data_IF_864197919481
#
_entry.id   IF_864197919481
#
_cell.length_a   1.000
_cell.length_b   1.000
_cell.length_c   1.000
_cell.angle_alpha   90.00
_cell.angle_beta   90.00
_cell.angle_gamma   90.00
#
_symmetry.space_group_name_H-M   'P 1'
#
loop_
_entity.id
_entity.type
_entity.pdbx_description
1 polymer ?
#
# COMPACT_ATOMS: atom_id res chain seq x y z
N UNK A 1 6.67 -15.64 26.89
CA UNK A 1 6.28 -16.28 25.74
C UNK A 1 6.74 -15.31 24.45
N UNK A 2 7.68 -15.84 23.39
CA UNK A 2 7.75 -15.04 22.55
C UNK A 2 6.44 -14.89 21.72
N UNK A 3 5.87 -14.08 21.58
CA UNK A 3 4.97 -12.87 20.29
C UNK A 3 5.53 -13.58 19.10
N UNK A 4 5.22 -14.68 18.65
CA UNK A 4 5.81 -14.99 17.60
C UNK A 4 4.89 -14.45 16.50
N UNK A 5 5.75 -13.87 15.48
CA UNK A 5 4.82 -13.56 14.17
C UNK A 5 4.65 -14.91 13.35
N UNK A 6 3.75 -15.41 13.10
CA UNK A 6 3.37 -16.29 12.72
C UNK A 6 2.28 -16.31 11.49
N UNK A 7 3.39 -17.21 10.19
CA UNK A 7 2.50 -17.45 8.92
C UNK A 7 1.56 -18.06 8.82
N UNK A 8 0.03 -17.91 7.70
CA UNK A 8 -0.97 -18.72 7.57
C UNK A 8 -1.37 -18.40 6.13
N UNK A 9 -1.74 -19.30 5.59
CA UNK A 9 -2.63 -18.77 4.09
C UNK A 9 -3.85 -18.64 4.49
N UNK A 10 -4.49 -17.61 4.41
CA UNK A 10 -5.91 -17.24 4.63
C UNK A 10 -6.83 -16.66 3.34
N UNK A 11 -7.91 -16.76 3.81
CA UNK A 11 -8.16 -15.94 2.29
C UNK A 11 -9.10 -14.32 3.26
N UNK A 12 -8.06 -13.11 2.82
CA UNK A 12 -8.88 -11.92 2.64
C UNK A 12 -9.67 -11.38 2.02
N UNK A 13 -10.43 -10.31 2.92
CA UNK A 13 -11.65 -10.16 1.88
C UNK A 13 -11.48 -7.93 2.42
N UNK A 14 -11.57 -7.53 1.57
CA UNK A 14 -11.36 -5.79 1.78
C UNK A 14 -12.84 -5.32 1.29
N UNK A 15 -13.09 -4.70 2.16
CA UNK A 15 -14.07 -3.65 1.52
C UNK A 15 -14.20 -1.87 2.21
N UNK A 16 -14.44 -0.74 1.26
CA UNK A 16 -14.43 -0.11 1.41
C UNK A 16 -15.64 0.80 0.90
N UNK A 17 -15.77 2.19 1.23
CA UNK A 17 -16.84 2.72 1.33
C UNK A 17 -16.48 3.85 0.14
N UNK A 18 -17.86 3.60 -1.26
CA UNK A 18 -17.14 5.02 -2.00
C UNK A 18 -17.41 6.56 -1.96
N UNK A 19 -16.69 6.67 -1.89
CA UNK A 19 -16.86 8.50 -2.26
C UNK A 19 -17.54 8.87 -0.12
N UNK A 20 -16.65 8.23 0.86
CA UNK A 20 -16.85 8.51 1.93
C UNK A 20 -16.72 9.72 2.60
N UNK A 21 -15.61 10.21 2.28
CA UNK A 21 -14.94 11.79 2.54
C UNK A 21 -15.64 12.82 2.27
N UNK A 22 -16.79 12.88 0.86
CA UNK A 22 -17.52 13.58 -0.07
C UNK A 22 -18.71 13.80 0.83
N UNK A 23 -19.32 12.38 1.31
CA UNK A 23 -20.35 12.22 2.43
C UNK A 23 -20.59 13.18 3.46
N UNK A 24 -19.47 12.69 4.01
CA UNK A 24 -19.29 13.75 5.55
C UNK A 24 -18.92 14.74 5.42
N UNK A 25 -18.37 15.59 4.31
CA UNK A 25 -19.01 17.38 3.90
C UNK A 25 -20.18 17.79 3.70
N UNK A 26 -20.97 16.46 3.60
CA UNK A 26 -22.28 16.99 3.32
C UNK A 26 -23.34 17.17 4.29
N UNK A 27 -23.47 15.22 4.80
CA UNK A 27 -23.91 15.03 6.07
C UNK A 27 -23.35 14.19 7.01
N UNK A 28 -22.89 14.75 7.62
CA UNK A 28 -21.68 14.36 8.77
C UNK A 28 -22.68 13.26 9.57
N UNK A 29 -24.01 13.59 10.07
CA UNK A 29 -25.02 12.43 10.62
C UNK A 29 -25.58 11.57 10.01
N UNK A 30 -26.18 11.51 8.71
CA UNK A 30 -26.48 10.96 7.61
C UNK A 30 -25.33 9.87 7.18
N UNK A 31 -24.28 9.80 7.19
CA UNK A 31 -23.25 9.39 6.59
C UNK A 31 -22.77 8.53 7.80
N UNK A 32 -22.60 9.32 8.86
CA UNK A 32 -22.15 8.08 10.02
C UNK A 32 -23.28 7.09 10.86
N UNK A 33 -24.09 7.13 9.91
CA UNK A 33 -25.45 6.54 10.30
C UNK A 33 -25.35 5.06 8.64
N UNK A 34 -25.18 5.72 8.08
CA UNK A 34 -25.40 5.22 6.85
C UNK A 34 -24.27 3.70 7.02
N UNK A 35 -23.18 4.14 7.56
CA UNK A 35 -21.36 3.27 8.06
C UNK A 35 -21.56 2.47 9.16
N UNK A 36 -22.59 2.61 9.67
CA UNK A 36 -22.48 2.46 11.31
C UNK A 36 -23.66 1.03 10.82
N UNK A 37 -24.90 1.22 10.10
CA UNK A 37 -25.55 0.39 9.47
C UNK A 37 -24.65 -0.99 8.76
N UNK A 38 -24.17 -0.25 7.36
CA UNK A 38 -23.38 -0.94 6.52
C UNK A 38 -22.28 -2.14 7.45
N UNK A 39 -21.81 -1.17 8.53
CA UNK A 39 -20.90 -2.24 9.52
C UNK A 39 -21.35 -3.32 10.31
N UNK A 40 -22.54 -3.26 10.72
CA UNK A 40 -23.77 -4.27 11.46
C UNK A 40 -23.08 -5.17 10.48
N UNK A 41 -24.43 -5.27 9.24
CA UNK A 41 -24.74 -6.18 8.07
C UNK A 41 -23.31 -7.17 7.54
N UNK A 42 -21.91 -6.03 7.57
CA UNK A 42 -20.70 -6.85 7.10
C UNK A 42 -20.46 -7.77 8.72
N UNK A 43 -20.46 -7.06 9.53
CA UNK A 43 -19.89 -7.65 10.94
C UNK A 43 -20.89 -9.41 11.40
N UNK A 44 -22.18 -9.32 11.10
CA UNK A 44 -23.01 -10.20 11.06
C UNK A 44 -23.09 -11.21 10.20
N UNK A 45 -22.73 -10.83 8.80
CA UNK A 45 -22.45 -12.08 7.84
C UNK A 45 -21.28 -12.35 7.66
N UNK A 46 -20.14 -11.78 8.29
CA UNK A 46 -18.76 -12.56 8.11
C UNK A 46 -18.40 -13.48 9.34
N UNK A 47 -19.54 -13.05 10.76
CA UNK A 47 -19.45 -13.94 11.40
C UNK A 47 -20.53 -15.30 10.94
N UNK A 48 -21.66 -15.17 10.30
CA UNK A 48 -22.38 -16.12 9.82
C UNK A 48 -21.28 -17.21 8.64
N UNK A 49 -20.31 -16.50 8.34
CA UNK A 49 -19.91 -17.21 7.29
C UNK A 49 -18.08 -17.76 7.74
N UNK A 50 -18.07 -17.34 9.08
CA UNK A 50 -17.01 -18.03 9.57
C UNK A 50 -15.75 -17.44 9.97
N UNK A 51 -15.73 -16.18 9.21
CA UNK A 51 -14.72 -15.37 9.17
C UNK A 51 -14.92 -14.34 10.60
N UNK A 52 -13.40 -13.53 10.78
CA UNK A 52 -12.66 -12.82 11.48
C UNK A 52 -12.53 -11.41 10.88
N UNK A 53 -13.24 -10.31 11.74
CA UNK A 53 -12.56 -9.21 11.52
C UNK A 53 -11.43 -8.47 12.33
N UNK A 54 -10.47 -8.04 11.43
CA UNK A 54 -8.96 -8.24 11.12
C UNK A 54 -8.47 -7.14 11.88
N UNK A 55 -9.27 -6.40 10.58
CA UNK A 55 -9.22 -4.53 10.97
C UNK A 55 -9.65 -3.52 10.62
N UNK A 56 -10.32 -2.46 11.14
CA UNK A 56 -11.39 -1.48 10.76
C UNK A 56 -10.55 -0.17 10.92
N UNK A 57 -9.57 -0.18 9.74
CA UNK A 57 -9.06 1.41 9.95
C UNK A 57 -9.98 2.21 9.01
N UNK A 58 -10.26 3.83 9.30
CA UNK A 58 -10.71 4.82 8.84
C UNK A 58 -12.56 4.57 8.93
N UNK A 59 -12.89 3.88 7.11
CA UNK A 59 -14.01 3.58 6.33
C UNK A 59 -13.80 2.28 5.23
N UNK A 60 -12.67 2.00 6.09
CA UNK A 60 -12.23 0.10 5.11
C UNK A 60 -12.52 -0.80 5.97
N UNK A 61 -12.87 -1.73 5.50
CA UNK A 61 -12.93 -2.96 6.55
C UNK A 61 -12.02 -4.22 5.89
N UNK A 62 -11.30 -4.85 7.01
CA UNK A 62 -10.47 -6.23 6.49
C UNK A 62 -11.10 -7.58 7.25
N UNK A 63 -11.14 -8.26 6.61
CA UNK A 63 -11.39 -9.56 7.07
C UNK A 63 -11.13 -10.87 6.43
N UNK A 64 -10.56 -11.44 7.54
CA UNK A 64 -9.67 -13.25 6.98
C UNK A 64 -11.34 -14.15 7.41
N UNK A 65 -11.28 -15.29 6.31
CA UNK A 65 -11.78 -16.24 6.50
C UNK A 65 -10.96 -17.65 6.38
N UNK A 66 -11.40 -19.02 6.37
CA UNK A 66 -10.65 -19.77 6.64
C UNK A 66 -11.02 -20.71 5.54
N UNK A 67 -12.02 -20.50 4.77
CA UNK A 67 -13.06 -21.27 3.34
C UNK A 67 -13.04 -19.93 2.44
N UNK A 68 -12.11 -19.97 1.54
CA UNK A 68 -12.82 -19.06 0.07
C UNK A 68 -13.88 -19.05 -0.44
N UNK A 69 -14.23 -20.44 -0.34
CA UNK A 69 -15.84 -20.01 -0.68
C UNK A 69 -16.34 -19.39 -0.01
N UNK A 70 -16.66 -19.34 1.68
CA UNK A 70 -17.57 -18.83 2.37
C UNK A 70 -17.16 -17.80 2.16
N UNK A 71 -15.96 -16.72 2.15
CA UNK A 71 -15.64 -15.11 1.73
C UNK A 71 -16.19 -14.67 0.39
N UNK A 72 -16.16 -15.41 -0.49
CA UNK A 72 -17.06 -14.96 -1.77
C UNK A 72 -18.20 -15.21 -1.72
N UNK A 73 -18.95 -16.33 -0.61
CA UNK A 73 -20.50 -15.69 -0.69
C UNK A 73 -21.02 -14.77 0.29
N UNK A 74 -20.13 -14.76 1.49
CA UNK A 74 -20.51 -13.47 2.53
C UNK A 74 -20.26 -12.46 1.32
N UNK A 75 -19.24 -12.40 0.52
CA UNK A 75 -18.97 -11.12 0.14
C UNK A 75 -20.50 -10.35 -0.85
N UNK A 76 -20.63 -11.52 -1.62
CA UNK A 76 -21.92 -11.51 -1.93
C UNK A 76 -23.22 -11.32 -1.31
N UNK A 77 -23.37 -11.83 -0.48
CA UNK A 77 -24.78 -11.88 0.53
C UNK A 77 -24.66 -9.94 1.04
N UNK A 78 -23.29 -9.81 1.45
CA UNK A 78 -23.13 -8.34 1.54
C UNK A 78 -23.76 -7.61 0.16
N UNK A 79 -23.08 -7.63 -0.43
CA UNK A 79 -23.30 -6.28 -1.68
C UNK A 79 -25.18 -6.87 -2.18
N UNK A 80 -25.88 -7.85 -1.65
CA UNK A 80 -27.26 -7.72 -2.00
C UNK A 80 -27.97 -6.88 -0.92
N UNK A 81 -27.70 -6.86 0.54
CA UNK A 81 -28.14 -6.72 1.23
C UNK A 81 -28.21 -5.05 1.34
N UNK A 82 -26.69 -4.88 1.31
CA UNK A 82 -26.84 -3.58 1.10
C UNK A 82 -27.60 -3.02 -0.09
N UNK A 83 -27.42 -3.80 -1.07
CA UNK A 83 -28.71 -2.91 -2.40
C UNK A 83 -29.76 -2.95 -1.98
N UNK A 84 -30.36 -3.94 -1.14
CA UNK A 84 -31.73 -3.87 -0.83
C UNK A 84 -32.29 -2.99 0.19
N UNK A 85 -31.40 -2.77 0.90
CA UNK A 85 -31.32 -1.48 2.23
C UNK A 85 -31.17 -0.31 1.01
N UNK A 86 -30.28 0.05 0.12
CA UNK A 86 -30.61 1.00 -0.28
C UNK A 86 -32.05 1.68 -1.33
N UNK A 87 -33.02 0.47 -1.93
CA UNK A 87 -34.19 0.48 -2.18
C UNK A 87 -34.77 1.20 -1.41
N UNK A 88 -34.99 1.18 -0.27
CA UNK A 88 -35.82 1.65 1.15
C UNK A 88 -35.10 2.88 1.24
N UNK A 89 -34.07 3.67 1.54
CA UNK A 89 -33.84 4.72 1.34
C UNK A 89 -32.35 5.44 0.42
N UNK A 90 -32.62 6.46 0.18
CA UNK A 90 -31.08 7.40 -0.82
C UNK A 90 -29.74 7.98 -0.11
N UNK A 91 -29.97 7.21 1.01
CA UNK A 91 -28.62 7.94 2.25
C UNK A 91 -27.79 6.66 1.84
N UNK A 92 -27.86 5.62 1.12
CA UNK A 92 -27.12 4.52 1.50
C UNK A 92 -25.70 4.59 0.94
N UNK A 93 -24.41 4.39 1.48
CA UNK A 93 -23.10 4.32 0.81
C UNK A 93 -22.75 2.58 -0.02
N UNK A 94 -22.21 3.31 -1.20
CA UNK A 94 -21.71 2.06 -2.13
C UNK A 94 -20.50 1.56 -1.32
N UNK A 95 -20.04 -0.11 -1.07
CA UNK A 95 -19.15 -0.68 -0.67
C UNK A 95 -18.67 -1.26 -2.01
N UNK A 96 -16.99 -1.30 -2.22
CA UNK A 96 -16.31 -1.83 -3.09
C UNK A 96 -15.54 -3.32 -2.75
N UNK A 97 -15.60 -4.10 -2.94
CA UNK A 97 -15.16 -5.35 -1.96
C UNK A 97 -13.90 -6.66 -3.12
N UNK A 98 -12.81 -6.40 -2.57
CA UNK A 98 -11.86 -7.10 -3.33
C UNK A 98 -11.64 -8.21 -2.42
N UNK A 99 -11.46 -9.59 -3.24
CA UNK A 99 -11.18 -10.91 -2.15
C UNK A 99 -9.75 -11.33 -2.90
N UNK A 100 -9.18 -12.21 -1.66
CA UNK A 100 -7.42 -12.32 -2.33
C UNK A 100 -7.11 -13.57 -1.75
N UNK A 101 -6.86 -15.24 -1.85
CA UNK A 101 -6.03 -16.13 -0.93
C UNK A 101 -4.23 -16.09 -1.56
N UNK A 102 -3.76 -15.62 0.08
CA UNK A 102 -2.62 -15.26 -0.14
C UNK A 102 -2.21 -15.95 1.39
N UNK A 103 -0.61 -16.03 1.28
CA UNK A 103 0.26 -16.15 2.52
C UNK A 103 0.39 -14.35 3.13
N UNK A 104 0.25 -14.53 4.72
CA UNK A 104 -0.14 -13.34 5.46
C UNK A 104 0.65 -13.79 6.68
N UNK A 105 1.24 -12.72 7.81
CA UNK A 105 1.94 -12.63 8.86
C UNK A 105 0.94 -12.53 9.91
N UNK A 106 0.47 -13.21 10.86
CA UNK A 106 -0.39 -12.94 12.03
C UNK A 106 0.51 -12.42 13.20
N UNK A 107 0.12 -10.90 13.38
CA UNK A 107 0.27 -10.14 14.13
C UNK A 107 -0.60 -9.66 15.39
N UNK A 108 -0.58 -10.30 16.68
CA UNK A 108 -1.70 -10.52 17.22
C UNK A 108 -3.01 -10.35 16.49
N UNK A 109 -4.05 -9.72 16.42
CA UNK A 109 -5.03 -9.79 16.14
C UNK A 109 -5.06 -8.54 14.82
N UNK A 110 -3.94 -8.76 14.13
CA UNK A 110 -3.73 -7.72 12.27
C UNK A 110 -3.34 -8.69 11.90
N UNK A 111 -3.46 -8.91 10.36
CA UNK A 111 -2.93 -9.40 9.27
C UNK A 111 -1.94 -8.56 8.49
N UNK A 112 -0.82 -8.65 8.14
CA UNK A 112 -0.14 -7.93 7.82
C UNK A 112 0.98 -8.63 6.48
N UNK A 113 1.31 -8.41 5.49
CA UNK A 113 1.72 -9.04 4.01
C UNK A 113 1.54 -8.63 3.18
N UNK A 114 2.20 -9.12 1.73
CA UNK A 114 1.89 -8.68 0.10
C UNK A 114 -0.09 -9.11 0.07
N UNK A 115 -0.34 -10.39 1.04
CA UNK A 115 -1.95 -10.67 0.65
C UNK A 115 -2.63 -10.18 0.74
N UNK A 116 -2.52 -9.14 1.72
CA UNK A 116 -3.17 -7.93 2.62
C UNK A 116 -3.76 -6.92 1.63
N UNK A 117 -2.65 -6.47 1.00
CA UNK A 117 -1.84 -5.35 -0.25
C UNK A 117 -2.53 -5.67 -1.10
N UNK A 118 -2.83 -6.84 -1.75
CA UNK A 118 -3.56 -7.33 -2.52
C UNK A 118 -5.20 -7.37 -2.97
N UNK A 119 -5.66 -7.84 -1.62
CA UNK A 119 -7.01 -7.87 -1.31
C UNK A 119 -7.68 -6.22 -1.23
N UNK A 120 -6.68 -5.18 -0.62
CA UNK A 120 -7.05 -3.97 -0.75
C UNK A 120 -7.08 -3.28 -1.81
N UNK A 121 -5.73 -3.92 -2.81
CA UNK A 121 -6.00 -3.29 -4.05
C UNK A 121 -7.14 -3.77 -4.94
N UNK A 122 -7.26 -4.77 -5.44
CA UNK A 122 -8.79 -5.86 -5.70
C UNK A 122 -9.32 -4.87 -5.48
N UNK A 123 -9.97 -4.22 -4.12
CA UNK A 123 -10.76 -3.75 -3.66
C UNK A 123 -11.35 -2.60 -4.37
N UNK A 124 -10.08 -1.50 -4.38
CA UNK A 124 -9.84 -0.27 -4.42
C UNK A 124 -10.20 0.00 -6.10
N UNK A 125 -9.83 -1.13 -6.90
CA UNK A 125 -10.29 -1.22 -8.34
C UNK A 125 -12.03 -1.89 -8.91
N UNK A 126 -12.27 -2.19 -7.38
CA UNK A 126 -13.58 -2.89 -8.07
C UNK A 126 -14.17 -1.27 -8.05
N UNK A 127 -15.44 -1.79 -9.08
CA UNK A 127 -16.52 -1.05 -9.08
C UNK A 127 -17.59 -0.75 -7.95
N UNK A 128 -18.32 0.76 -7.76
CA UNK A 128 -19.27 0.65 -6.49
C UNK A 128 -20.47 -0.71 -6.56
N UNK A 129 -20.20 -0.81 -5.38
CA UNK A 129 -20.86 -2.29 -5.50
C UNK A 129 -20.62 -3.47 -5.82
N UNK A 130 -19.24 -3.64 -6.73
CA UNK A 130 -18.78 -4.53 -7.18
C UNK A 130 -17.87 -5.51 -6.16
N UNK A 131 -17.66 -6.75 -6.79
CA UNK A 131 -16.68 -7.43 -6.17
C UNK A 131 -15.86 -7.77 -7.10
N UNK A 132 -14.30 -7.75 -6.61
CA UNK A 132 -13.36 -8.43 -7.90
C UNK A 132 -13.13 -9.36 -6.63
N UNK A 133 -11.90 -10.57 -7.76
CA UNK A 133 -11.25 -11.34 -7.05
C UNK A 133 -9.95 -11.84 -7.72
N UNK A 134 -8.90 -12.24 -6.88
CA UNK A 134 -7.62 -12.84 -8.12
C UNK A 134 -7.82 -13.87 -8.44
N UNK A 135 -7.06 -14.56 -9.30
CA UNK A 135 -7.18 -15.85 -10.10
C UNK A 135 -6.88 -17.04 -9.00
N UNK A 136 -6.10 -16.73 -7.89
CA UNK A 136 -6.24 -17.67 -6.77
C UNK A 136 -7.36 -17.75 -6.19
N UNK A 137 -8.48 -17.40 -5.95
CA UNK A 137 -9.78 -17.21 -5.46
C UNK A 137 -10.54 -18.11 -6.61
N UNK A 138 -10.85 -17.48 -8.01
CA UNK A 138 -11.18 -17.95 -8.87
C UNK A 138 -11.07 -19.67 -9.39
N UNK A 139 -9.90 -19.82 -9.25
CA UNK A 139 -9.63 -21.43 -9.56
C UNK A 139 -9.98 -21.83 -8.31
N UNK A 140 -10.46 -21.74 -7.06
CA UNK A 140 -10.79 -22.28 -5.69
C UNK A 140 -12.48 -22.60 -5.79
N UNK A 141 -13.23 -21.55 -6.69
CA UNK A 141 -14.49 -21.03 -6.61
C UNK A 141 -15.51 -21.86 -7.75
N UNK A 142 -14.50 -21.56 -8.92
CA UNK A 142 -15.06 -21.35 -10.32
C UNK A 142 -16.57 -23.19 -10.39
N UNK A 143 -15.47 -24.02 -10.03
CA UNK A 143 -16.34 -25.35 -10.11
C UNK A 143 -17.42 -25.39 -8.82
N UNK A 144 -17.54 -24.59 -7.74
CA UNK A 144 -18.40 -24.83 -6.59
C UNK A 144 -19.10 -24.24 -6.73
N UNK A 145 -19.68 -22.66 -7.04
CA UNK A 145 -20.21 -21.87 -6.57
C UNK A 145 -21.19 -21.71 -8.20
N UNK A 146 -22.56 -21.70 -7.89
CA UNK A 146 -22.92 -21.63 -9.51
C UNK A 146 -23.43 -19.81 -9.96
N UNK A 147 -22.48 -19.31 -9.63
CA UNK A 147 -21.86 -17.99 -9.96
C UNK A 147 -21.20 -17.57 -11.57
N UNK A 148 -21.74 -16.28 -12.17
CA UNK A 148 -20.67 -16.07 -12.94
C UNK A 148 -19.53 -15.19 -12.77
N UNK A 149 -18.48 -15.44 -13.23
CA UNK A 149 -16.96 -14.52 -13.37
C UNK A 149 -16.95 -14.14 -14.65
N UNK A 150 -16.68 -12.48 -14.64
CA UNK A 150 -16.16 -11.93 -16.25
C UNK A 150 -14.55 -11.80 -15.74
N UNK A 151 -13.94 -12.03 -16.78
CA UNK A 151 -12.40 -12.36 -16.87
C UNK A 151 -12.20 -11.01 -17.36
N UNK A 152 -11.41 -9.44 -15.98
CA UNK A 152 -11.06 -8.20 -16.67
C UNK A 152 -10.09 -8.35 -17.15
N UNK A 153 -8.95 -9.09 -17.20
CA UNK A 153 -7.39 -9.18 -18.24
C UNK A 153 -6.46 -9.27 -16.85
N UNK A 154 -5.54 -9.22 -17.40
CA UNK A 154 -4.13 -8.65 -16.23
C UNK A 154 -3.96 -7.59 -16.20
N UNK A 155 -3.74 -7.16 -14.83
CA UNK A 155 -3.89 -5.78 -14.30
C UNK A 155 -2.32 -5.94 -13.20
N UNK A 156 -1.46 -4.87 -13.69
CA UNK A 156 -0.50 -4.61 -12.68
C UNK A 156 -0.86 -3.62 -11.71
N UNK A 157 -1.31 -3.88 -10.48
CA UNK A 157 -1.54 -2.80 -9.34
C UNK A 157 -0.38 -2.39 -9.12
N UNK A 158 -0.91 -0.90 -8.76
CA UNK A 158 0.62 0.27 -8.02
C UNK A 158 1.61 -1.08 -7.38
N UNK A 159 2.41 -0.75 -7.31
CA UNK A 159 3.50 -1.21 -6.35
C UNK A 159 3.83 -2.88 -6.44
N UNK A 160 3.09 -3.69 -7.61
CA UNK A 160 3.13 -5.05 -7.89
C UNK A 160 4.30 -5.21 -8.84
N UNK A 161 5.10 -6.29 -8.87
CA UNK A 161 6.22 -6.54 -9.99
C UNK A 161 5.75 -7.59 -10.68
N UNK A 162 4.71 -8.54 -10.41
CA UNK A 162 3.43 -8.87 -11.79
C UNK A 162 2.44 -8.27 -12.05
N UNK A 163 2.31 -9.41 -13.32
CA UNK A 163 0.19 -8.76 -13.58
C UNK A 163 -0.48 -9.71 -12.94
N UNK A 164 -1.70 -9.40 -12.32
CA UNK A 164 -2.36 -10.27 -11.79
C UNK A 164 -3.61 -10.04 -12.46
N UNK A 165 -3.90 -11.68 -12.46
CA UNK A 165 -5.41 -11.50 -13.16
C UNK A 165 -6.62 -11.62 -12.30
N UNK A 166 -7.39 -10.48 -12.98
CA UNK A 166 -8.40 -10.25 -11.79
C UNK A 166 -10.17 -10.65 -12.50
N UNK A 167 -10.73 -11.18 -11.92
CA UNK A 167 -12.08 -11.55 -12.07
C UNK A 167 -13.16 -10.63 -11.08
N UNK A 168 -14.17 -10.48 -11.72
CA UNK A 168 -15.24 -9.83 -11.23
C UNK A 168 -16.50 -11.02 -11.18
N UNK A 169 -17.20 -10.69 -9.80
CA UNK A 169 -18.24 -11.65 -9.84
C UNK A 169 -19.60 -10.80 -10.21
N UNK A 170 -20.51 -11.95 -11.33
CA UNK A 170 -21.36 -11.20 -11.34
C UNK A 170 -22.56 -11.53 -9.90
N UNK A 171 -23.28 -10.54 -9.53
CA UNK A 171 -24.12 -10.24 -8.27
C UNK A 171 -25.75 -10.35 -8.39
N UNK A 172 -26.13 -10.43 -9.79
CA UNK A 172 -27.49 -10.39 -10.29
C UNK A 172 -27.31 -10.90 -12.21
N UNK A 173 -28.04 -12.19 -12.97
CA UNK A 173 -27.30 -12.24 -14.00
C UNK A 173 -27.83 -11.31 -15.27
N UNK A 174 -27.51 -9.90 -14.46
CA UNK A 174 -27.61 -8.91 -15.53
C UNK A 174 -26.24 -8.88 -16.15
N UNK A 175 -26.60 -9.83 -17.61
CA UNK A 175 -25.28 -9.66 -19.19
C UNK A 175 -25.46 -8.16 -18.54
N UNK A 176 -23.86 -7.61 -18.43
CA UNK A 176 -23.52 -6.44 -19.43
C UNK A 176 -22.60 -7.58 -20.38
N UNK A 177 -22.77 -6.62 -21.65
CA UNK A 177 -21.78 -7.64 -23.01
C UNK A 177 -20.78 -7.48 -22.81
N UNK A 178 -20.39 -8.55 -22.78
CA UNK A 178 -19.17 -9.18 -22.93
C UNK A 178 -18.16 -8.36 -23.42
N UNK A 179 -17.13 -7.12 -23.83
CA UNK A 179 -16.39 -6.75 -24.23
C UNK A 179 -15.78 -8.29 -25.34
N UNK A 180 -16.08 -8.21 -26.50
CA UNK A 180 -15.85 -9.05 -27.36
C UNK A 180 -14.23 -9.08 -27.80
N UNK A 181 -13.78 -10.75 -26.81
CA UNK A 181 -12.29 -11.05 -27.51
C UNK A 181 -11.84 -10.67 -28.70
N UNK A 182 -11.37 -9.24 -28.83
CA UNK A 182 -10.43 -9.20 -30.03
C UNK A 182 -9.39 -10.13 -29.87
N UNK A 183 -9.78 -11.25 -30.37
CA UNK A 183 -8.43 -12.55 -31.10
C UNK A 183 -7.91 -11.60 -32.02
N UNK A 184 -6.81 -10.41 -32.14
CA UNK A 184 -6.06 -10.62 -33.13
C UNK A 184 -4.72 -11.24 -32.87
N UNK A 185 -4.61 -12.25 -34.04
CA UNK A 185 -3.49 -13.04 -34.41
C UNK A 185 -2.59 -12.73 -34.01
N UNK A 186 -1.30 -13.60 -33.29
CA UNK A 186 0.19 -13.12 -32.99
C UNK A 186 0.96 -13.13 -34.59
N UNK A 187 1.35 -11.85 -34.84
CA UNK A 187 1.94 -11.35 -35.98
C UNK A 187 2.97 -10.19 -35.54
N UNK A 188 4.52 -10.77 -35.99
CA UNK A 188 5.28 -10.46 -36.01
C UNK A 188 5.92 -9.13 -35.82
N UNK A 189 7.55 -8.48 -35.44
CA UNK A 189 8.15 -7.72 -35.42
C UNK A 189 8.07 -6.08 -35.16
N UNK A 190 8.10 -5.65 -33.99
CA UNK A 190 9.39 -4.86 -33.55
C UNK A 190 10.09 -5.30 -33.13
N UNK A 191 11.36 -4.66 -33.14
CA UNK A 191 12.62 -5.19 -32.50
C UNK A 191 12.07 -4.50 -31.01
N UNK A 192 12.72 -5.35 -30.21
CA UNK A 192 13.19 -4.94 -28.11
C UNK A 192 13.36 -3.66 -28.86
N UNK A 193 12.98 -2.55 -28.12
CA UNK A 193 13.26 -0.86 -27.80
C UNK A 193 14.06 -1.45 -26.78
N UNK A 194 15.14 -1.94 -26.02
CA UNK A 194 15.91 -2.02 -25.31
C UNK A 194 15.44 0.08 -24.15
N UNK A 195 14.86 -0.02 -23.54
CA UNK A 195 14.79 0.89 -22.71
C UNK A 195 14.95 0.44 -21.18
N UNK A 196 16.23 0.85 -21.32
CA UNK A 196 17.43 0.73 -20.00
C UNK A 196 16.60 1.12 -18.49
N UNK A 197 16.90 -0.05 -17.63
CA UNK A 197 16.85 0.83 -16.62
C UNK A 197 17.20 2.05 -15.94
N UNK A 198 15.59 2.42 -15.18
CA UNK A 198 15.54 3.94 -14.97
C UNK A 198 14.22 4.16 -13.68
N UNK A 199 14.47 4.29 -12.89
CA UNK A 199 13.50 4.35 -12.29
C UNK A 199 12.23 5.04 -12.47
N UNK A 200 11.27 5.29 -13.19
CA UNK A 200 10.24 5.95 -13.13
C UNK A 200 9.61 6.10 -12.14
N UNK A 201 10.05 6.59 -10.96
CA UNK A 201 8.99 6.97 -9.75
C UNK A 201 7.80 7.58 -10.35
N UNK A 202 6.21 6.64 -10.53
CA UNK A 202 4.98 7.35 -10.85
C UNK A 202 5.19 8.72 -10.39
N UNK A 203 4.15 9.90 -11.09
CA UNK A 203 4.18 10.90 -11.28
C UNK A 203 3.58 11.63 -9.69
N UNK A 204 3.11 10.69 -9.20
CA UNK A 204 2.52 10.76 -8.06
C UNK A 204 3.08 11.14 -6.73
N UNK A 205 4.35 9.46 -6.59
CA UNK A 205 5.26 9.27 -5.65
C UNK A 205 6.71 10.56 -5.64
N UNK A 206 6.52 10.64 -6.84
CA UNK A 206 7.19 12.21 -7.15
C UNK A 206 6.75 13.37 -6.73
N UNK A 207 5.88 13.61 -6.79
CA UNK A 207 4.67 14.94 -6.36
C UNK A 207 4.60 15.02 -4.82
N UNK A 208 4.80 13.56 -4.25
CA UNK A 208 4.61 14.03 -2.90
C UNK A 208 5.98 14.11 -2.08
N UNK A 209 7.24 13.09 -2.69
CA UNK A 209 8.28 14.07 -2.31
C UNK A 209 8.44 14.88 -2.82
N UNK A 210 8.41 15.93 -3.31
CA UNK A 210 8.57 16.93 -3.77
C UNK A 210 7.47 17.99 -3.06
N UNK A 211 6.62 18.07 -2.59
CA UNK A 211 5.59 18.32 -1.93
C UNK A 211 6.29 18.72 -0.10
N UNK A 212 6.49 17.35 0.14
CA UNK A 212 7.63 17.16 1.24
C UNK A 212 8.47 18.48 1.31
N UNK A 213 9.19 18.48 0.62
CA UNK A 213 10.98 18.94 0.03
C UNK A 213 10.47 20.38 -0.16
N UNK A 214 9.41 20.90 -0.63
CA UNK A 214 9.18 22.18 -1.19
C UNK A 214 8.67 22.95 0.19
N UNK A 215 7.94 21.94 1.35
CA UNK A 215 7.63 22.44 2.74
C UNK A 215 8.89 22.47 3.49
N UNK A 216 9.66 21.50 3.66
CA UNK A 216 11.19 21.69 4.06
C UNK A 216 11.90 22.55 4.06
N UNK A 217 11.71 22.84 2.93
CA UNK A 217 12.70 23.57 1.99
C UNK A 217 12.44 25.43 2.12
N UNK A 218 10.78 25.47 2.72
CA UNK A 218 9.95 26.80 2.40
C UNK A 218 10.51 27.24 4.56
N UNK A 219 10.38 26.01 5.13
CA UNK A 219 10.60 26.41 6.76
C UNK A 219 12.28 26.70 6.48
N UNK A 220 12.66 26.04 6.21
CA UNK A 220 14.60 25.85 5.76
C UNK A 220 14.90 27.93 5.66
N UNK A 221 13.92 27.84 3.95
CA UNK A 221 14.25 29.52 3.83
C UNK A 221 13.88 30.58 4.91
N UNK A 222 12.55 30.09 5.50
CA UNK A 222 12.27 31.01 6.89
C UNK A 222 13.12 31.41 8.19
N UNK A 223 14.11 30.10 7.81
CA UNK A 223 14.86 30.07 9.27
C UNK A 223 15.87 30.77 9.16
N UNK A 224 16.36 31.26 7.29
CA UNK A 224 17.64 31.84 7.04
C UNK A 224 17.00 33.02 6.67
N UNK A 225 16.07 33.58 6.24
CA UNK A 225 15.15 34.88 6.51
C UNK A 225 14.91 35.99 7.74
N UNK A 226 15.08 34.76 8.94
CA UNK A 226 14.90 35.04 10.52
C UNK A 226 16.24 35.42 10.48
N UNK A 227 17.21 34.51 9.86
CA UNK A 227 18.59 35.32 11.03
C UNK A 227 19.24 36.07 9.96
N UNK A 228 18.96 36.50 9.56
CA UNK A 228 19.35 37.61 8.61
C UNK A 228 18.67 38.94 9.13
N UNK A 229 17.45 38.75 9.32
CA UNK A 229 16.56 39.86 10.22
C UNK A 229 16.89 40.17 11.23
N UNK A 230 17.16 38.82 12.45
CA UNK A 230 17.49 39.25 13.60
C UNK A 230 19.19 39.57 14.01
N UNK A 231 20.07 39.62 13.11
CA UNK A 231 21.58 40.06 13.30
C UNK A 231 22.26 38.96 13.75
N UNK A 232 21.83 38.04 14.12
CA UNK A 232 22.59 36.64 14.91
C UNK A 232 23.25 36.41 14.41
N UNK A 233 24.25 35.40 15.22
CA UNK A 233 25.37 34.86 14.43
C UNK A 233 24.75 33.41 13.97
N UNK A 234 25.02 32.87 12.46
CA UNK A 234 24.31 32.10 11.34
C UNK A 234 23.99 31.10 12.24
N UNK A 235 22.77 30.65 13.08
CA UNK A 235 22.81 29.58 13.76
C UNK A 235 22.01 28.75 12.98
N UNK A 236 21.57 29.23 11.98
CA UNK A 236 19.98 28.23 10.91
C UNK A 236 20.91 26.87 10.17
N UNK A 237 21.84 27.09 10.03
CA UNK A 237 22.64 25.99 10.01
C UNK A 237 22.40 24.53 10.32
N UNK A 238 22.30 24.41 12.05
CA UNK A 238 21.64 23.09 12.66
C UNK A 238 20.68 22.66 12.00
N UNK A 239 19.48 23.38 11.99
CA UNK A 239 17.98 22.78 11.86
C UNK A 239 18.10 22.39 10.00
N UNK A 240 19.20 23.18 9.31
CA UNK A 240 19.00 22.51 7.61
C UNK A 240 19.73 21.61 7.38
N UNK A 241 20.81 21.33 8.37
CA UNK A 241 21.42 19.99 8.27
C UNK A 241 20.56 19.05 9.24
N UNK A 242 19.84 19.21 9.93
CA UNK A 242 18.73 18.45 10.35
C UNK A 242 17.49 17.81 9.57
N UNK A 243 16.90 19.24 8.68
CA UNK A 243 15.83 18.98 8.24
C UNK A 243 16.21 17.87 6.67
N UNK A 244 17.72 18.53 5.96
CA UNK A 244 18.17 18.01 4.63
C UNK A 244 18.71 16.01 4.90
N UNK A 245 19.07 15.74 6.36
CA UNK A 245 19.39 14.48 6.25
C UNK A 245 18.09 13.93 7.01
N UNK A 246 16.65 14.73 7.32
CA UNK A 246 15.55 13.96 7.43
C UNK A 246 14.99 13.34 6.64
N UNK A 247 14.84 14.33 5.20
CA UNK A 247 15.00 14.60 3.99
C UNK A 247 15.76 13.01 2.73
N UNK A 248 16.50 13.44 3.18
CA UNK A 248 17.79 12.25 2.60
C UNK A 248 17.57 11.16 3.00
N UNK A 249 17.02 10.78 4.51
CA UNK A 249 16.73 9.04 4.71
C UNK A 249 15.54 9.24 4.30
N UNK A 250 14.23 9.76 4.19
CA UNK A 250 13.05 9.27 3.28
C UNK A 250 13.00 8.99 2.21
N UNK A 251 14.28 9.70 1.44
CA UNK A 251 14.51 9.34 -0.09
C UNK A 251 15.27 8.06 -0.54
N UNK A 252 15.99 7.34 0.40
CA UNK A 252 16.84 6.24 0.65
C UNK A 252 16.11 5.33 0.31
N UNK A 253 14.57 4.68 0.13
CA UNK A 253 13.94 3.70 -0.33
C UNK A 253 13.56 4.24 -1.91
N UNK A 254 14.11 5.33 -2.39
CA UNK A 254 13.60 5.96 -3.96
C UNK A 254 14.93 5.54 -4.57
N UNK A 255 16.05 5.24 -4.21
CA UNK A 255 17.28 4.86 -4.81
C UNK A 255 17.60 3.55 -4.98
N UNK A 256 17.17 2.50 -3.92
CA UNK A 256 18.25 1.54 -3.79
C UNK A 256 17.43 0.47 -3.33
N UNK A 257 17.30 -0.89 -4.28
CA UNK A 257 16.38 -1.92 -4.01
C UNK A 257 17.15 -2.64 -2.86
N UNK A 258 16.68 -3.64 -1.81
CA UNK A 258 16.70 -4.58 -1.32
C UNK A 258 17.24 -3.62 0.50
N UNK A 259 16.50 -4.47 1.57
CA UNK A 259 16.70 -3.92 2.54
C UNK A 259 18.26 -4.04 3.42
N UNK A 260 19.04 -4.44 3.13
CA UNK A 260 20.22 -4.17 3.74
C UNK A 260 21.20 -3.02 2.64
N UNK A 261 20.91 -2.69 1.56
CA UNK A 261 21.09 -1.90 0.56
C UNK A 261 20.48 -0.72 1.37
N UNK A 262 19.32 -0.27 1.64
CA UNK A 262 18.78 0.44 2.20
C UNK A 262 19.33 1.11 3.40
N UNK A 263 19.88 -0.17 4.47
CA UNK A 263 20.57 0.27 5.88
C UNK A 263 21.71 1.04 6.09
N UNK A 264 23.00 0.26 4.44
CA UNK A 264 24.18 0.93 4.51
C UNK A 264 23.58 3.07 3.89
N UNK A 265 22.81 3.17 3.01
CA UNK A 265 22.53 4.20 2.17
C UNK A 265 21.78 5.56 3.67
N UNK A 266 21.28 4.72 4.18
CA UNK A 266 21.23 5.38 5.59
C UNK A 266 22.04 6.03 6.11
N UNK A 267 22.95 4.30 6.92
CA UNK A 267 24.44 4.79 7.36
C UNK A 267 25.15 6.10 7.11
N UNK A 268 25.45 5.96 5.43
CA UNK A 268 26.33 7.25 4.97
C UNK A 268 25.66 8.46 4.72
N UNK A 269 24.42 8.77 4.83
CA UNK A 269 23.48 9.91 4.64
C UNK A 269 23.96 10.47 6.31
N UNK A 270 23.96 9.29 7.16
CA UNK A 270 24.53 9.71 8.65
C UNK A 270 25.62 10.45 8.96
N UNK A 271 26.36 9.47 7.81
CA UNK A 271 27.88 10.06 8.39
C UNK A 271 28.35 11.06 7.34
N UNK A 272 27.35 11.54 6.41
CA UNK A 272 27.52 12.82 6.12
C UNK A 272 27.45 14.01 6.35
N UNK A 273 26.36 13.68 7.27
CA UNK A 273 25.93 14.94 8.52
C UNK A 273 26.77 14.90 9.00
N UNK A 274 27.06 14.15 9.69
CA UNK A 274 28.38 13.88 10.86
C UNK A 274 29.39 14.80 10.62
N UNK A 275 29.89 14.60 9.00
CA UNK A 275 30.99 14.92 8.49
C UNK A 275 30.91 16.77 8.35
N UNK A 276 29.86 17.09 8.12
CA UNK A 276 29.33 18.41 7.75
C UNK A 276 29.46 18.76 8.95
N UNK A 277 28.76 18.36 10.19
CA UNK A 277 28.72 19.30 11.36
C UNK A 277 30.89 19.53 11.76
N UNK A 278 31.45 18.48 11.86
CA UNK A 278 32.86 18.19 12.20
C UNK A 278 33.16 19.31 11.44
N UNK A 279 33.21 19.38 10.32
CA UNK A 279 33.74 20.77 9.50
C UNK A 279 33.25 22.21 10.01
N UNK A 280 32.24 22.43 10.30
CA UNK A 280 31.59 23.58 10.68
C UNK A 280 32.18 23.60 12.26
N UNK A 281 32.40 22.71 12.84
CA UNK A 281 32.61 23.27 14.53
C UNK A 281 33.86 23.48 14.65
N UNK A 282 34.96 23.20 13.44
CA UNK A 282 36.30 23.80 13.77
C UNK A 282 36.94 22.81 14.74
N UNK A 283 36.51 21.25 14.63
CA UNK A 283 37.38 20.68 15.79
C UNK A 283 38.51 20.08 15.28
N UNK A 284 39.54 20.43 15.58
CA UNK A 284 41.40 19.76 15.97
C UNK A 284 41.27 18.38 15.62
N UNK A 285 40.07 17.89 15.54
CA UNK A 285 39.99 16.31 15.41
C UNK A 285 38.94 15.32 15.52
N UNK A 286 38.94 15.21 13.64
CA UNK A 286 37.83 14.29 13.17
C UNK A 286 36.81 12.99 13.68
N UNK A 287 36.27 13.34 15.07
CA UNK A 287 35.88 12.30 15.49
C UNK A 287 34.63 11.76 14.06
N UNK A 288 34.30 12.05 12.98
CA UNK A 288 33.84 11.21 12.62
C UNK A 288 34.25 10.24 11.47
N UNK A 289 35.50 10.27 11.59
CA UNK A 289 36.41 9.00 11.43
C UNK A 289 35.65 7.53 12.16
N UNK A 290 35.75 7.28 13.28
CA UNK A 290 35.45 6.53 14.01
C UNK A 290 33.76 5.92 13.45
N UNK A 291 32.93 6.31 13.28
CA UNK A 291 31.21 5.91 12.75
C UNK A 291 31.79 5.56 10.94
N UNK A 292 32.43 6.53 10.36
CA UNK A 292 33.07 6.08 8.88
C UNK A 292 33.85 4.13 9.16
N UNK A 293 34.50 4.61 9.78
CA UNK A 293 35.58 3.09 10.11
C UNK A 293 34.57 2.01 10.17
N UNK A 294 33.48 2.25 11.27
CA UNK A 294 32.49 0.83 11.90
C UNK A 294 31.71 0.83 10.50
N UNK A 295 31.28 1.71 9.62
CA UNK A 295 30.17 1.11 8.42
C UNK A 295 31.20 0.86 7.29
N UNK A 296 32.56 1.39 7.04
CA UNK A 296 33.31 0.49 5.79
C UNK A 296 33.98 -1.15 6.41
N UNK A 297 34.15 -1.32 7.85
CA UNK A 297 34.84 -2.36 7.94
C UNK A 297 33.66 -3.21 8.36
N UNK A 298 32.21 -3.06 8.74
CA UNK A 298 31.14 -4.06 8.64
C UNK A 298 30.78 -4.27 7.09
N UNK A 299 31.01 -3.23 6.23
CA UNK A 299 30.99 -3.44 4.93
C UNK A 299 31.68 -4.80 4.20
N UNK A 300 32.85 -4.40 4.42
CA UNK A 300 34.06 -5.16 4.07
C UNK A 300 33.85 -6.53 4.68
N UNK A 301 33.87 -7.07 6.32
CA UNK A 301 33.56 -8.11 6.29
C UNK A 301 32.56 -8.96 5.83
N UNK A 302 31.19 -8.39 5.80
CA UNK A 302 30.56 -8.97 4.78
C UNK A 302 30.72 -9.02 3.29
N UNK A 303 31.39 -8.58 2.51
CA UNK A 303 31.79 -8.52 1.38
C UNK A 303 32.91 -9.91 1.31
N UNK A 304 33.99 -10.11 2.39
CA UNK A 304 34.62 -11.34 2.67
C UNK A 304 33.94 -12.66 2.92
N UNK A 305 32.81 -12.20 3.71
CA UNK A 305 32.10 -13.76 4.31
C UNK A 305 31.09 -14.22 2.88
N UNK A 306 31.02 -14.07 1.81
CA UNK A 306 30.45 -14.46 0.55
C UNK A 306 31.37 -14.96 -0.72
N UNK A 307 32.30 -14.78 -0.26
CA UNK A 307 33.31 -15.55 -1.60
C UNK A 307 33.52 -17.10 -1.10
N UNK A 308 32.80 -17.47 -2.01
CA UNK A 308 33.27 -19.80 -1.36
C UNK A 308 34.47 -20.17 -2.38
N UNK A 309 35.29 -20.17 -1.10
CA UNK A 309 36.02 -21.08 -1.75
C UNK A 309 35.72 -22.39 -2.78
#
# INVERSE_FOLDING_TARGET
MSSGVQRKLTTILAADAEGYSRAMGTDELGTLAALRSAREVFASLIERHGGRIVNTAGDGLIAEFPSVVEAVQCAIEVQRELAGAKKKSDKNLNFRIGVHLGDVLIDGTDLLGEGVNLAARLQTMAEPGGILISQQVYDQVHGKLSIRFDYLGQRRPKNFTEDITVYRVELDGKRRPARKRTTEPPHSDKPPHSVGGGGQLTEDQRTRVIRHGKALGIVWAALVVMDVFTGSPFWAHWPGIAIATLWALEATPLFLDGWFWRLYARGAVVVVALAVINIITWADYPWVLWPAGVLIATALIHRFAKQPT
#
